data_IF_053914543347
#
_entry.id   IF_053914543347
#
_cell.length_a   1.000
_cell.length_b   1.000
_cell.length_c   1.000
_cell.angle_alpha   90.00
_cell.angle_beta   90.00
_cell.angle_gamma   90.00
#
_symmetry.space_group_name_H-M   'P 1'
#
loop_
_entity.id
_entity.type
_entity.pdbx_description
1 polymer ?
#
# COMPACT_ATOMS: atom_id res chain seq x y z
N UNK A 1 5.68 -2.92 -16.50
CA UNK A 1 4.54 -2.22 -16.13
C UNK A 1 5.04 -1.11 -15.82
N UNK A 2 3.65 -0.07 -16.29
CA UNK A 2 4.15 1.68 -16.17
C UNK A 2 4.55 1.69 -14.28
N UNK A 3 4.99 2.95 -13.73
CA UNK A 3 5.00 2.84 -12.61
C UNK A 3 3.65 3.30 -11.57
N UNK A 4 3.06 3.94 -12.64
CA UNK A 4 1.51 4.34 -11.92
C UNK A 4 0.85 3.52 -11.95
N UNK A 5 0.90 2.24 -12.76
CA UNK A 5 0.07 0.67 -12.28
C UNK A 5 0.98 0.65 -10.98
N UNK A 6 1.87 0.15 -10.97
CA UNK A 6 2.64 -0.55 -9.24
C UNK A 6 1.80 0.75 -8.39
N UNK A 7 1.78 1.93 -8.07
CA UNK A 7 1.18 2.84 -7.48
C UNK A 7 0.23 2.33 -6.95
N UNK A 8 -0.74 2.73 -8.28
CA UNK A 8 -2.47 1.95 -7.69
C UNK A 8 -2.32 0.64 -7.15
N UNK A 9 -1.76 -0.39 -7.89
CA UNK A 9 -1.66 -1.67 -6.56
C UNK A 9 -1.43 -1.53 -5.41
N UNK A 10 -0.02 -0.74 -5.37
CA UNK A 10 0.25 -0.29 -3.88
C UNK A 10 -1.03 0.11 -3.13
N UNK A 11 -1.65 1.41 -3.73
CA UNK A 11 -2.57 2.05 -3.13
C UNK A 11 -3.73 1.29 -2.35
N UNK A 12 -4.12 0.04 -3.44
CA UNK A 12 -5.40 -0.42 -3.29
C UNK A 12 -4.74 -1.74 -2.27
N UNK A 13 -3.75 -2.13 -1.98
CA UNK A 13 -3.28 -3.27 -1.15
C UNK A 13 -2.89 -2.39 0.66
N UNK A 14 -2.58 -0.71 0.18
CA UNK A 14 -2.77 -0.25 1.67
C UNK A 14 -4.51 0.27 2.09
N UNK A 15 -4.88 0.18 1.53
CA UNK A 15 -6.24 0.91 1.72
C UNK A 15 -7.18 -0.43 2.11
N UNK A 16 -7.14 -2.04 1.34
CA UNK A 16 -7.20 -3.01 2.15
C UNK A 16 -6.97 -3.00 3.17
N UNK A 17 -6.02 -3.20 3.83
CA UNK A 17 -4.87 -3.53 5.09
C UNK A 17 -5.25 -2.93 5.89
N UNK A 18 -5.61 -1.06 5.87
CA UNK A 18 -6.16 -0.43 6.72
C UNK A 18 -7.60 -0.34 7.19
N UNK A 19 -8.59 -0.78 6.14
CA UNK A 19 -10.02 -0.44 6.44
C UNK A 19 -9.54 -2.08 7.01
N UNK A 20 -9.01 -2.89 7.08
CA UNK A 20 -9.34 -4.00 7.74
C UNK A 20 -9.01 -3.92 9.32
N UNK A 21 -8.60 -2.60 9.56
CA UNK A 21 -7.97 -2.66 11.45
C UNK A 21 -8.96 -1.29 11.46
N UNK A 22 -9.90 -0.67 10.73
CA UNK A 22 -11.45 0.39 11.64
C UNK A 22 -12.22 -0.31 11.83
N UNK A 23 -13.07 0.45 12.72
CA UNK A 23 -14.49 0.13 13.44
C UNK A 23 -15.64 0.01 12.63
N UNK A 24 -16.76 -0.56 12.30
CA UNK A 24 -17.74 -0.02 12.31
C UNK A 24 -17.99 1.61 11.74
N UNK A 25 -18.48 2.07 10.89
CA UNK A 25 -18.92 2.99 10.81
C UNK A 25 -17.12 4.33 10.71
N UNK A 26 -16.34 3.40 10.88
CA UNK A 26 -14.91 4.26 10.06
C UNK A 26 -14.69 3.56 8.60
N UNK A 27 -13.91 5.12 8.28
CA UNK A 27 -13.41 4.51 6.53
C UNK A 27 -11.91 4.97 6.53
N UNK A 28 -11.25 5.15 5.59
CA UNK A 28 -9.91 5.23 5.45
C UNK A 28 -9.60 5.88 4.22
N UNK A 29 -8.76 6.84 4.09
CA UNK A 29 -8.49 8.12 2.98
C UNK A 29 -7.06 8.40 3.27
N UNK A 30 -6.45 7.86 1.86
CA UNK A 30 -5.16 8.24 1.67
C UNK A 30 -4.24 9.56 1.83
N UNK A 31 -3.78 10.03 2.94
CA UNK A 31 -3.25 11.42 3.33
C UNK A 31 -1.62 11.44 2.81
N UNK A 32 -1.15 10.64 2.70
CA UNK A 32 0.16 10.52 1.99
C UNK A 32 0.46 9.15 1.66
N UNK A 33 1.09 9.39 0.27
CA UNK A 33 1.89 7.70 -0.68
C UNK A 33 3.16 8.85 -1.24
N UNK A 34 3.92 7.60 -0.58
CA UNK A 34 5.58 7.97 -1.22
C UNK A 34 6.06 6.42 -1.56
N UNK A 35 6.63 6.51 -2.98
CA UNK A 35 6.96 5.35 -3.63
C UNK A 35 7.99 5.39 -4.12
N UNK A 36 8.74 4.20 -3.82
CA UNK A 36 10.12 4.43 -4.20
C UNK A 36 10.19 2.74 -5.01
N UNK A 37 10.93 3.38 -6.23
CA UNK A 37 11.02 2.14 -7.89
C UNK A 37 12.32 1.63 -7.39
N UNK A 38 12.45 0.47 -7.37
CA UNK A 38 14.28 0.34 -6.75
C UNK A 38 14.58 -0.67 -7.92
N UNK A 39 13.83 -1.52 -8.34
CA UNK A 39 13.96 -2.43 -9.59
C UNK A 39 13.30 -2.33 -10.87
N UNK A 40 13.61 -2.59 -11.97
CA UNK A 40 12.31 -2.55 -12.98
C UNK A 40 12.02 -4.09 -12.88
N UNK A 41 10.50 -4.31 -12.47
CA UNK A 41 9.69 -5.55 -12.75
C UNK A 41 9.52 -5.99 -14.47
N UNK A 42 10.04 -7.58 -13.80
CA UNK A 42 10.59 -8.46 -14.90
C UNK A 42 9.20 -9.42 -14.94
N UNK A 43 8.71 -9.95 -16.07
CA UNK A 43 7.84 -10.59 -16.47
C UNK A 43 6.15 -10.60 -16.57
N UNK A 44 5.33 -11.02 -16.55
CA UNK A 44 3.89 -10.93 -16.56
C UNK A 44 3.18 -10.54 -15.40
N UNK A 45 3.86 -10.71 -13.94
CA UNK A 45 2.96 -10.31 -12.81
C UNK A 45 3.75 -9.47 -11.67
N UNK A 46 3.33 -9.03 -10.50
CA UNK A 46 3.52 -8.15 -9.44
C UNK A 46 2.80 -8.43 -8.57
N UNK A 47 3.49 -9.14 -7.18
CA UNK A 47 3.06 -9.32 -5.84
C UNK A 47 3.04 -8.29 -5.31
N UNK A 48 2.29 -7.73 -4.69
CA UNK A 48 2.23 -6.12 -3.34
C UNK A 48 1.68 -7.06 -1.94
N UNK A 49 2.45 -6.52 -0.79
CA UNK A 49 2.48 -6.90 -0.18
C UNK A 49 2.11 -6.09 1.04
N UNK A 50 1.40 -6.13 1.34
CA UNK A 50 0.84 -4.92 2.23
C UNK A 50 0.71 -5.13 4.40
N UNK A 51 1.50 -4.45 4.82
CA UNK A 51 2.21 -4.50 5.87
C UNK A 51 1.07 -3.57 6.77
N UNK A 52 0.56 -3.36 8.37
CA UNK A 52 0.54 -2.21 8.78
C UNK A 52 1.76 -1.94 9.91
N UNK A 53 1.84 -0.93 9.57
CA UNK A 53 3.61 0.23 10.37
C UNK A 53 3.33 0.61 11.99
N UNK A 54 1.85 0.87 11.77
CA UNK A 54 1.05 1.73 13.32
C UNK A 54 -0.43 1.74 12.86
N UNK A 55 -1.28 1.04 13.80
CA UNK A 55 -2.41 1.31 13.77
C UNK A 55 -2.63 2.32 14.64
N UNK A 56 -3.39 3.76 14.31
CA UNK A 56 -3.44 4.85 15.63
C UNK A 56 -5.27 4.84 15.13
N UNK A 57 -5.44 5.79 16.11
CA UNK A 57 -7.26 5.89 15.88
C UNK A 57 -7.60 7.63 14.62
N UNK A 58 -6.37 7.96 14.67
CA UNK A 58 -6.65 9.27 13.15
C UNK A 58 -5.88 8.82 12.27
N UNK A 59 -4.65 8.22 12.19
CA UNK A 59 -4.01 7.53 11.07
C UNK A 59 -3.10 6.15 11.15
N UNK A 60 -3.04 5.20 10.17
CA UNK A 60 -2.70 4.46 10.32
C UNK A 60 -1.61 4.40 8.74
N UNK A 61 -0.74 3.99 9.23
CA UNK A 61 0.65 3.64 8.62
C UNK A 61 0.97 2.30 8.30
N UNK A 62 0.90 2.03 6.55
CA UNK A 62 1.08 0.81 5.98
C UNK A 62 2.22 1.02 5.43
N UNK A 63 2.60 -0.38 5.28
CA UNK A 63 4.21 -0.35 4.22
C UNK A 63 3.99 -1.44 2.81
N UNK A 64 3.77 -1.14 1.56
CA UNK A 64 3.94 -2.11 0.80
C UNK A 64 5.17 -2.40 -0.02
N UNK A 65 5.06 -3.63 -0.30
CA UNK A 65 6.30 -4.40 -0.87
C UNK A 65 5.65 -5.11 -2.23
N UNK A 66 6.42 -4.37 -3.31
CA UNK A 66 6.12 -4.90 -4.63
C UNK A 66 7.12 -6.38 -5.00
N UNK A 67 6.61 -7.18 -5.35
CA UNK A 67 7.95 -8.24 -5.94
C UNK A 67 7.31 -8.73 -6.78
N UNK A 68 8.86 -8.98 -7.99
CA UNK A 68 8.29 -9.52 -9.99
C UNK A 68 7.78 -11.37 -8.91
N UNK A 69 7.46 -11.78 -10.50
CA UNK A 69 7.39 -13.55 -10.15
C UNK A 69 8.76 -14.09 -9.93
N UNK A 70 9.47 -13.25 -10.06
CA UNK A 70 11.48 -14.27 -9.43
C UNK A 70 11.08 -13.70 -7.73
N UNK A 71 10.43 -13.15 -7.69
CA UNK A 71 10.99 -12.62 -5.72
C UNK A 71 12.04 -11.56 -5.77
N UNK A 72 12.15 -10.99 -6.67
CA UNK A 72 12.48 -9.47 -6.41
C UNK A 72 12.24 -8.39 -6.50
N UNK A 73 12.47 -7.27 -5.44
CA UNK A 73 11.79 -6.43 -5.17
C UNK A 73 11.93 -5.33 -5.68
N UNK A 74 10.70 -4.42 -6.35
CA UNK A 74 10.54 -4.07 -7.25
C UNK A 74 10.26 -2.54 -6.99
N UNK A 75 9.58 -2.28 -5.75
CA UNK A 75 8.98 -1.09 -5.33
C UNK A 75 8.60 -1.69 -3.84
N UNK A 76 9.13 -0.18 -3.13
CA UNK A 76 8.15 -0.08 -1.88
C UNK A 76 7.10 1.21 -1.55
N UNK A 77 5.89 1.47 -0.89
CA UNK A 77 4.93 2.54 -0.95
C UNK A 77 5.24 2.49 0.91
N UNK A 78 5.23 3.64 1.25
CA UNK A 78 4.73 3.62 2.83
C UNK A 78 3.63 4.78 2.13
N UNK A 79 2.46 4.32 3.14
CA UNK A 79 1.50 5.19 2.76
C UNK A 79 0.65 5.34 4.31
N UNK A 80 0.25 6.31 4.66
CA UNK A 80 -0.95 7.15 5.83
C UNK A 80 -1.78 6.94 5.30
N UNK A 81 -2.52 6.14 6.02
CA UNK A 81 -4.36 6.97 5.84
C UNK A 81 -4.91 7.60 6.65
N UNK A 82 -5.90 8.65 6.49
CA UNK A 82 -6.71 9.14 7.60
C UNK A 82 -7.95 8.53 8.11
N UNK A 83 -8.21 8.06 9.15
CA UNK A 83 -9.12 7.27 9.95
C UNK A 83 -10.22 8.33 9.79
N UNK A 84 -11.43 8.54 9.41
CA UNK A 84 -12.50 9.06 9.04
C UNK A 84 -14.00 8.56 9.71
N UNK A 85 -15.15 9.19 10.11
CA UNK A 85 -16.28 9.08 9.98
C UNK A 85 -16.98 8.53 8.52
N UNK A 86 -17.86 7.36 8.33
CA UNK A 86 -18.85 7.51 6.94
C UNK A 86 -19.90 8.38 7.43
#
# INVERSE_FOLDING_TARGET
MHGGALMSLCDIAAALCAAAQVEPGQVTTTAESSTYFLAPLRGDSATAVARPVRVGRALICVEVDVHDAQGRHCARTTQLLAVTQS
#
